data_IF_083514046118
#
_entry.id   IF_083514046118
#
_cell.length_a   1.000
_cell.length_b   1.000
_cell.length_c   1.000
_cell.angle_alpha   90.00
_cell.angle_beta   90.00
_cell.angle_gamma   90.00
#
_symmetry.space_group_name_H-M   'P 1'
#
loop_
_entity.id
_entity.type
_entity.pdbx_description
1 polymer ?
#
# COMPACT_ATOMS: atom_id res chain seq x y z
N UNK A 1 -13.01 1.20 -13.51
CA UNK A 1 -12.00 0.65 -13.71
C UNK A 1 -10.55 0.97 -12.91
N UNK A 2 -9.71 -0.28 -12.68
CA UNK A 2 -8.50 0.23 -12.33
C UNK A 2 -7.34 -0.28 -13.56
N UNK A 3 -6.59 0.39 -14.18
CA UNK A 3 -5.63 -0.21 -15.34
C UNK A 3 -4.32 0.25 -14.82
N UNK A 4 -3.03 -0.77 -15.38
CA UNK A 4 -1.70 -0.71 -15.20
C UNK A 4 -0.71 -0.52 -16.00
N UNK A 5 0.29 -0.02 -15.69
CA UNK A 5 1.48 0.44 -17.12
C UNK A 5 2.70 0.90 -16.62
N UNK A 6 3.35 0.30 -16.86
CA UNK A 6 4.79 0.76 -16.56
C UNK A 6 6.13 1.30 -17.85
N UNK A 7 6.83 2.16 -17.43
CA UNK A 7 8.06 2.15 -18.65
C UNK A 7 7.53 2.92 -19.73
N UNK A 8 6.91 4.15 -19.81
CA UNK A 8 6.19 4.46 -20.73
C UNK A 8 7.69 4.96 -21.67
N UNK A 9 8.40 6.25 -20.75
CA UNK A 9 9.73 6.18 -21.41
C UNK A 9 9.19 7.63 -22.33
N UNK A 10 8.54 8.09 -22.40
CA UNK A 10 7.59 9.06 -23.02
C UNK A 10 9.18 9.93 -23.45
N UNK A 11 9.12 10.46 -24.82
CA UNK A 11 10.27 10.77 -25.43
C UNK A 11 11.45 10.57 -25.23
N UNK A 12 11.95 9.29 -24.68
CA UNK A 12 12.80 9.24 -24.84
C UNK A 12 13.64 8.49 -26.10
N UNK A 13 14.21 8.42 -26.80
CA UNK A 13 14.50 7.96 -27.87
C UNK A 13 15.55 6.59 -27.83
N UNK A 14 16.87 6.57 -27.01
CA UNK A 14 17.28 5.69 -26.52
C UNK A 14 16.51 4.25 -26.64
N UNK A 15 15.25 4.22 -25.71
CA UNK A 15 14.46 3.28 -25.12
C UNK A 15 13.90 2.51 -26.36
N UNK A 16 13.88 2.75 -27.24
CA UNK A 16 13.49 2.52 -28.76
C UNK A 16 14.20 1.06 -29.06
N UNK A 17 15.70 1.43 -29.01
CA UNK A 17 16.74 0.61 -29.30
C UNK A 17 16.49 -0.60 -28.05
N UNK A 18 16.66 0.53 -27.07
CA UNK A 18 16.94 -0.74 -25.28
C UNK A 18 16.03 -1.89 -25.49
N UNK A 19 14.78 -1.80 -25.72
CA UNK A 19 13.70 -2.33 -25.86
C UNK A 19 13.35 -3.22 -26.93
N UNK A 20 13.94 -2.95 -27.67
CA UNK A 20 13.87 -2.95 -29.48
C UNK A 20 12.28 -2.76 -29.81
N UNK A 21 11.71 -1.84 -29.12
CA UNK A 21 10.65 -1.11 -29.45
C UNK A 21 10.27 -0.79 -30.92
N UNK A 22 9.17 -1.63 -31.83
CA UNK A 22 8.85 -1.40 -32.69
C UNK A 22 8.46 -0.21 -33.67
N UNK A 23 9.00 1.06 -33.00
CA UNK A 23 8.61 2.46 -33.50
C UNK A 23 10.12 2.98 -34.31
N UNK A 24 9.70 3.67 -35.34
CA UNK A 24 10.68 5.05 -36.18
C UNK A 24 11.33 5.38 -35.20
N UNK A 25 10.89 6.39 -34.49
CA UNK A 25 11.08 7.58 -33.92
C UNK A 25 10.42 7.67 -32.59
N UNK A 26 10.50 8.85 -32.03
CA UNK A 26 9.80 8.94 -30.50
C UNK A 26 8.19 9.55 -30.80
N UNK A 27 8.00 10.12 -32.11
CA UNK A 27 6.89 11.03 -32.27
C UNK A 27 5.61 9.41 -32.51
N UNK A 28 5.82 8.73 -33.19
CA UNK A 28 5.42 7.74 -34.01
C UNK A 28 5.25 6.68 -32.00
N UNK A 29 6.29 6.48 -31.47
CA UNK A 29 5.94 6.02 -30.48
C UNK A 29 4.90 6.57 -29.20
N UNK A 30 5.05 7.57 -29.19
CA UNK A 30 3.88 8.76 -28.10
C UNK A 30 2.77 8.71 -28.72
N UNK A 31 2.89 9.10 -29.93
CA UNK A 31 1.43 9.04 -30.39
C UNK A 31 0.61 7.59 -30.62
N UNK A 32 1.53 6.55 -30.99
CA UNK A 32 0.46 5.36 -30.96
C UNK A 32 0.32 4.81 -29.11
N UNK A 33 1.12 5.47 -28.44
CA UNK A 33 1.22 5.14 -27.01
C UNK A 33 -0.36 6.00 -26.52
N UNK A 34 -0.51 7.03 -26.66
CA UNK A 34 -1.42 7.42 -26.22
C UNK A 34 -3.27 7.01 -26.88
N UNK A 35 -2.91 6.98 -28.50
CA UNK A 35 -4.25 6.31 -28.73
C UNK A 35 -4.63 5.41 -28.59
N UNK A 36 -3.55 4.12 -27.98
CA UNK A 36 -3.79 2.79 -27.37
C UNK A 36 -4.42 2.79 -25.81
N UNK A 37 -3.98 3.80 -25.00
CA UNK A 37 -4.55 4.38 -23.62
C UNK A 37 -6.15 5.16 -23.87
N UNK A 38 -6.01 6.03 -24.77
CA UNK A 38 -7.29 6.56 -25.01
C UNK A 38 -8.23 5.70 -25.52
N UNK A 39 -8.13 4.73 -26.10
CA UNK A 39 -9.31 3.45 -26.89
C UNK A 39 -9.79 2.53 -25.45
N UNK A 40 -8.48 2.80 -24.68
CA UNK A 40 -9.41 1.40 -23.16
C UNK A 40 -9.85 2.44 -22.37
N UNK A 41 -8.93 3.46 -21.79
CA UNK A 41 -9.37 4.13 -20.98
C UNK A 41 -10.16 5.26 -20.62
N UNK A 42 -11.34 5.58 -20.11
CA UNK A 42 -12.23 6.38 -19.96
C UNK A 42 -12.16 7.77 -18.76
N UNK A 43 -12.81 8.50 -18.93
CA UNK A 43 -12.41 9.76 -18.36
C UNK A 43 -12.77 8.96 -16.53
N UNK A 44 -13.51 8.55 -16.54
CA UNK A 44 -13.57 7.84 -14.50
C UNK A 44 -12.78 6.68 -14.64
N UNK A 45 -11.93 5.96 -15.50
CA UNK A 45 -10.84 5.40 -14.94
C UNK A 45 -9.51 5.82 -14.64
N UNK A 46 -9.20 4.59 -13.16
CA UNK A 46 -8.14 4.91 -12.82
C UNK A 46 -6.81 4.40 -13.26
N UNK A 47 -5.66 4.96 -13.65
CA UNK A 47 -4.59 4.65 -14.46
C UNK A 47 -3.33 4.70 -13.09
N UNK A 48 -2.97 3.40 -12.81
CA UNK A 48 -1.75 3.06 -12.29
C UNK A 48 -0.67 3.14 -12.64
N UNK A 49 0.22 4.55 -13.20
CA UNK A 49 1.61 4.50 -14.04
C UNK A 49 2.69 3.94 -13.28
N UNK A 50 3.09 2.66 -13.01
CA UNK A 50 4.41 2.39 -12.21
C UNK A 50 5.69 2.68 -12.68
N UNK A 51 6.28 3.85 -12.62
CA UNK A 51 7.35 4.68 -13.10
C UNK A 51 8.13 4.79 -14.69
N UNK A 52 8.60 5.87 -14.20
CA UNK A 52 9.62 5.42 -15.65
C UNK A 52 8.67 6.44 -16.70
N UNK A 53 7.68 7.27 -16.55
CA UNK A 53 6.63 7.99 -16.92
C UNK A 53 7.46 9.12 -18.46
N UNK A 54 8.30 9.22 -18.17
CA UNK A 54 8.96 10.50 -19.08
C UNK A 54 10.33 10.90 -18.78
N UNK A 55 10.60 10.65 -20.08
CA UNK A 55 12.56 11.48 -19.71
C UNK A 55 12.90 13.02 -20.31
N UNK A 56 11.69 13.58 -21.36
CA UNK A 56 11.81 15.02 -21.63
C UNK A 56 11.57 16.28 -20.35
N UNK A 57 11.48 17.52 -20.38
CA UNK A 57 11.90 18.01 -19.61
C UNK A 57 9.93 18.22 -19.92
N UNK A 58 9.83 19.26 -18.59
CA UNK A 58 8.35 19.73 -17.88
C UNK A 58 7.42 19.81 -19.24
N UNK A 59 7.49 20.65 -19.86
CA UNK A 59 6.67 20.99 -21.06
C UNK A 59 5.75 20.07 -21.58
N UNK A 60 6.88 19.50 -22.16
CA UNK A 60 6.26 18.71 -23.61
C UNK A 60 6.07 17.18 -22.80
N UNK A 61 6.11 16.87 -21.57
CA UNK A 61 5.16 15.71 -20.73
C UNK A 61 4.37 16.53 -19.88
N UNK A 62 3.83 17.79 -20.19
CA UNK A 62 2.46 18.16 -19.62
C UNK A 62 1.62 18.55 -20.78
N UNK A 63 2.13 17.87 -22.06
CA UNK A 63 0.99 18.34 -23.26
C UNK A 63 0.91 16.78 -23.32
N UNK A 64 1.54 15.78 -23.13
CA UNK A 64 1.01 14.35 -23.39
C UNK A 64 0.19 13.74 -22.22
N UNK A 65 0.48 14.40 -21.28
CA UNK A 65 -0.27 13.93 -19.89
C UNK A 65 -1.90 14.80 -20.06
N UNK A 66 -1.93 15.80 -20.49
CA UNK A 66 -3.04 16.55 -20.59
C UNK A 66 -4.18 15.49 -21.83
N UNK A 67 -3.81 14.85 -22.46
CA UNK A 67 -4.21 14.01 -23.46
C UNK A 67 -4.49 12.48 -22.78
N UNK A 68 -3.93 12.17 -22.03
CA UNK A 68 -3.95 10.80 -21.37
C UNK A 68 -5.13 10.79 -20.51
N UNK A 69 -6.68 10.21 -21.08
CA UNK A 69 -7.84 9.72 -20.36
C UNK A 69 -7.45 9.04 -18.64
N UNK A 70 -8.41 9.45 -17.88
CA UNK A 70 -8.30 8.79 -16.61
C UNK A 70 -7.93 9.48 -15.51
N UNK A 71 -8.19 9.11 -14.35
CA UNK A 71 -7.47 9.52 -12.71
C UNK A 71 -6.46 8.73 -12.77
N UNK A 72 -5.01 9.57 -12.77
CA UNK A 72 -4.03 9.29 -12.99
C UNK A 72 -2.98 9.05 -11.62
N UNK A 73 -2.42 8.37 -11.37
CA UNK A 73 -1.58 7.86 -10.25
C UNK A 73 -0.22 6.99 -10.51
N UNK A 74 0.61 7.95 -9.85
CA UNK A 74 2.03 7.61 -10.05
C UNK A 74 2.60 6.84 -8.94
N UNK A 75 3.12 5.75 -9.28
CA UNK A 75 4.15 4.76 -8.41
C UNK A 75 5.90 5.19 -9.03
N UNK A 76 6.34 6.11 -8.27
CA UNK A 76 7.51 6.97 -9.02
C UNK A 76 8.58 6.03 -9.03
N UNK A 77 9.17 5.88 -10.66
CA UNK A 77 10.51 5.49 -10.91
C UNK A 77 11.55 6.25 -11.19
N UNK A 78 12.44 5.75 -11.00
CA UNK A 78 13.91 6.44 -10.92
C UNK A 78 14.01 7.57 -12.17
N UNK A 79 13.52 7.53 -12.80
CA UNK A 79 13.24 8.66 -14.33
C UNK A 79 12.45 9.59 -14.01
N UNK A 80 11.37 9.61 -13.15
CA UNK A 80 10.52 10.25 -12.59
C UNK A 80 10.93 11.73 -11.81
N UNK A 81 10.80 12.55 -12.41
CA UNK A 81 11.03 13.80 -11.86
C UNK A 81 9.98 14.95 -11.51
N UNK A 82 8.94 14.26 -11.05
CA UNK A 82 7.90 15.31 -10.65
C UNK A 82 8.35 16.31 -9.59
N UNK A 83 8.59 17.30 -10.45
CA UNK A 83 8.32 18.80 -9.90
C UNK A 83 7.41 19.56 -10.66
N UNK A 84 7.33 21.30 -9.94
CA UNK A 84 6.66 21.46 -10.61
C UNK A 84 4.85 21.52 -11.13
N UNK A 85 4.72 22.18 -12.57
CA UNK A 85 3.01 21.51 -12.91
C UNK A 85 3.28 19.85 -13.05
N UNK A 86 4.03 19.45 -13.70
CA UNK A 86 3.69 17.68 -13.64
C UNK A 86 3.14 17.44 -12.43
N UNK A 87 3.33 17.70 -11.19
CA UNK A 87 3.44 17.00 -10.28
C UNK A 87 1.70 17.22 -9.85
N UNK A 88 0.83 17.77 -10.67
CA UNK A 88 -0.47 18.28 -10.38
C UNK A 88 -1.03 17.78 -11.61
N UNK A 89 -0.68 16.69 -12.27
CA UNK A 89 -1.52 15.62 -13.66
C UNK A 89 -1.96 14.75 -12.23
N UNK A 90 -1.37 14.46 -11.33
CA UNK A 90 -0.94 12.63 -10.40
C UNK A 90 -1.98 13.20 -9.55
N UNK A 91 -2.81 12.82 -9.69
CA UNK A 91 -3.96 12.49 -7.67
C UNK A 91 -2.95 11.93 -6.69
N UNK A 92 -2.12 11.03 -7.22
CA UNK A 92 -1.51 10.50 -5.57
C UNK A 92 0.08 10.11 -6.61
N UNK A 93 1.27 10.08 -6.15
CA UNK A 93 2.60 10.53 -6.66
C UNK A 93 3.05 9.32 -5.33
N UNK A 94 3.24 8.14 -5.40
CA UNK A 94 4.20 7.61 -4.08
C UNK A 94 5.28 6.63 -4.90
N UNK A 95 5.79 5.74 -3.68
CA UNK A 95 7.24 4.92 -3.70
C UNK A 95 6.48 3.97 -4.29
N UNK A 96 5.49 3.37 -3.50
CA UNK A 96 4.49 1.72 -3.00
C UNK A 96 3.74 2.42 -3.01
N UNK A 97 2.54 1.33 -3.40
CA UNK A 97 1.45 1.55 -3.20
C UNK A 97 0.23 0.25 -2.96
N UNK A 98 -0.68 0.11 -2.15
CA UNK A 98 -1.85 -0.87 -2.21
C UNK A 98 -3.03 -0.70 -2.43
N UNK A 99 -3.41 -1.59 -3.19
CA UNK A 99 -4.73 -1.64 -4.52
C UNK A 99 -5.37 -2.28 -3.65
N UNK A 100 -6.75 -2.30 -3.55
CA UNK A 100 -7.95 -3.38 -3.56
C UNK A 100 -8.40 -3.34 -4.84
N UNK A 101 -8.31 -3.90 -5.95
CA UNK A 101 -8.68 -4.11 -7.20
C UNK A 101 -10.06 -5.77 -7.30
N UNK A 102 -11.09 -4.82 -7.05
CA UNK A 102 -12.35 -6.24 -6.61
C UNK A 102 -12.26 -7.35 -5.82
N UNK A 103 -11.64 -6.73 -5.17
CA UNK A 103 -11.25 -7.94 -3.86
C UNK A 103 -9.59 -8.74 -3.68
N UNK A 104 -8.71 -8.28 -4.58
CA UNK A 104 -7.37 -8.62 -4.37
C UNK A 104 -6.98 -7.73 -4.21
N UNK A 105 -5.63 -8.18 -3.86
CA UNK A 105 -4.63 -6.96 -2.83
C UNK A 105 -3.43 -7.29 -3.92
N UNK A 106 -3.69 -6.06 -4.75
CA UNK A 106 -2.03 -5.69 -5.56
C UNK A 106 -1.69 -4.71 -4.84
N UNK A 107 0.09 -4.93 -4.95
CA UNK A 107 1.40 -4.00 -4.40
C UNK A 107 1.90 -3.52 -5.76
N UNK A 108 1.92 -2.01 -5.43
CA UNK A 108 2.40 -1.75 -7.19
C UNK A 108 3.67 -0.97 -6.26
N UNK A 109 4.86 -1.21 -7.29
CA UNK A 109 6.05 -0.89 -6.94
C UNK A 109 6.96 -0.52 -8.46
N UNK A 110 7.50 0.12 -8.34
CA UNK A 110 8.67 0.58 -9.98
C UNK A 110 9.28 -0.67 -9.62
N UNK A 111 10.04 -0.78 -8.98
CA UNK A 111 11.21 -2.07 -8.37
C UNK A 111 10.35 -3.60 -8.26
N UNK A 112 10.89 -4.65 -8.37
CA UNK A 112 10.36 -5.77 -8.02
C UNK A 112 10.81 -6.20 -6.87
N UNK A 113 10.41 -6.61 -6.16
CA UNK A 113 10.16 -6.95 -4.81
C UNK A 113 9.88 -8.52 -4.19
N UNK A 114 10.85 -9.44 -4.26
CA UNK A 114 10.70 -10.65 -4.46
C UNK A 114 9.66 -10.96 -3.73
N UNK A 115 9.93 -10.05 -1.77
CA UNK A 115 8.71 -10.70 -1.05
C UNK A 115 8.43 -9.92 -0.49
N UNK A 116 6.52 -9.85 -0.95
CA UNK A 116 5.81 -8.28 -0.25
C UNK A 116 4.58 -8.92 0.20
N UNK A 117 4.24 -7.97 1.06
CA UNK A 117 2.71 -7.88 1.93
C UNK A 117 1.97 -8.85 1.31
N UNK A 118 1.34 -9.92 2.00
CA UNK A 118 0.23 -10.52 1.83
C UNK A 118 0.26 -11.83 0.88
N UNK A 119 1.31 -12.03 -0.02
CA UNK A 119 2.09 -13.00 -0.58
C UNK A 119 1.36 -14.41 -0.34
N UNK A 120 1.44 -14.75 0.79
CA UNK A 120 0.73 -16.08 1.24
C UNK A 120 -0.70 -15.89 1.33
N UNK A 121 -1.34 -14.69 1.44
CA UNK A 121 -2.70 -14.69 0.83
C UNK A 121 -3.23 -14.50 -0.49
N UNK A 122 -2.34 -14.16 -1.34
CA UNK A 122 -2.38 -14.52 -2.97
C UNK A 122 -2.68 -13.01 -3.48
N UNK A 123 -1.60 -12.19 -3.07
CA UNK A 123 -1.54 -10.41 -3.55
C UNK A 123 -0.52 -10.95 -4.50
N UNK A 124 -0.93 -9.63 -5.22
CA UNK A 124 -0.09 -9.55 -6.50
C UNK A 124 0.62 -8.47 -6.74
N UNK A 125 1.90 -8.87 -7.27
CA UNK A 125 2.80 -7.55 -7.01
C UNK A 125 3.12 -7.55 -8.69
N UNK A 126 2.81 -6.04 -8.72
CA UNK A 126 2.67 -5.46 -10.14
C UNK A 126 4.29 -4.56 -9.97
N UNK A 127 5.00 -4.83 -11.00
CA UNK A 127 6.25 -3.78 -11.33
C UNK A 127 6.66 -3.53 -12.67
N UNK A 128 7.53 -2.39 -12.67
CA UNK A 128 8.56 -2.01 -13.82
C UNK A 128 9.79 -2.71 -14.36
N UNK A 129 10.72 -1.54 -14.47
CA UNK A 129 11.88 -1.48 -14.09
C UNK A 129 13.16 -2.05 -14.55
N UNK A 130 12.70 -3.58 -14.93
CA UNK A 130 13.53 -4.22 -15.43
C UNK A 130 13.30 -4.58 -17.18
N UNK A 131 12.29 -3.56 -18.11
CA UNK A 131 11.94 -3.85 -18.82
C UNK A 131 12.16 -5.51 -19.27
N UNK A 132 12.54 -5.54 -20.57
CA UNK A 132 12.82 -6.71 -21.05
C UNK A 132 13.67 -7.47 -21.28
N UNK A 133 14.90 -7.47 -20.16
CA UNK A 133 16.14 -7.26 -20.29
C UNK A 133 16.43 -8.64 -19.48
N UNK A 134 17.41 -9.27 -18.97
CA UNK A 134 18.26 -10.57 -18.29
C UNK A 134 17.91 -9.92 -17.26
N UNK A 135 17.63 -9.20 -15.80
CA UNK A 135 17.02 -8.83 -15.05
C UNK A 135 16.05 -9.35 -14.90
N UNK A 136 14.35 -9.22 -16.24
CA UNK A 136 13.30 -9.99 -16.36
C UNK A 136 13.57 -11.48 -16.34
N UNK A 137 13.88 -11.81 -16.88
CA UNK A 137 14.27 -13.12 -17.15
C UNK A 137 14.88 -13.97 -15.33
N UNK A 138 15.66 -13.16 -14.89
CA UNK A 138 16.16 -13.52 -13.36
C UNK A 138 15.01 -13.34 -12.14
N UNK A 139 14.22 -12.38 -12.36
CA UNK A 139 13.03 -12.32 -11.63
C UNK A 139 12.04 -13.52 -11.92
N UNK A 140 11.24 -13.66 -13.40
CA UNK A 140 10.81 -15.39 -13.47
C UNK A 140 11.26 -16.44 -13.17
N UNK A 141 12.87 -16.29 -13.17
CA UNK A 141 13.42 -17.66 -12.53
C UNK A 141 13.31 -17.60 -11.50
N UNK A 142 13.86 -16.86 -10.63
CA UNK A 142 13.50 -16.34 -9.01
C UNK A 142 12.26 -17.05 -8.66
N UNK A 143 11.03 -16.32 -9.01
CA UNK A 143 9.79 -17.27 -8.59
C UNK A 143 9.42 -18.28 -9.17
N UNK A 144 9.55 -18.83 -10.23
CA UNK A 144 9.49 -20.52 -10.15
C UNK A 144 10.27 -21.02 -9.15
N UNK A 145 11.59 -20.58 -8.87
CA UNK A 145 12.29 -21.06 -7.53
C UNK A 145 11.45 -21.02 -6.24
N UNK A 146 10.43 -19.92 -6.34
CA UNK A 146 9.76 -19.48 -4.93
C UNK A 146 8.84 -20.72 -5.02
N UNK A 147 8.18 -20.59 -5.97
CA UNK A 147 6.58 -21.96 -6.29
C UNK A 147 7.39 -23.38 -5.91
N UNK A 148 8.38 -23.77 -6.29
CA UNK A 148 9.03 -24.92 -6.04
C UNK A 148 9.48 -25.43 -4.76
N UNK A 149 9.05 -23.91 -3.47
CA UNK A 149 9.23 -24.47 -2.23
C UNK A 149 8.10 -24.17 -1.79
N UNK A 150 7.03 -23.95 -2.62
CA UNK A 150 5.71 -23.97 -1.87
C UNK A 150 5.76 -22.18 -1.26
N UNK A 151 5.73 -21.57 -1.97
CA UNK A 151 5.36 -20.08 -1.45
C UNK A 151 4.67 -19.85 -2.32
N UNK A 152 4.08 -18.80 -1.68
CA UNK A 152 2.62 -18.65 -3.46
C UNK A 152 3.43 -17.34 -3.71
N UNK A 153 3.82 -16.91 -5.10
CA UNK A 153 4.22 -15.50 -5.78
C UNK A 153 3.57 -15.16 -6.87
N UNK A 154 3.29 -14.01 -6.83
CA UNK A 154 2.80 -13.47 -8.64
C UNK A 154 3.52 -12.14 -8.21
N UNK A 155 4.89 -12.02 -8.83
CA UNK A 155 5.47 -10.91 -9.44
C UNK A 155 5.50 -10.59 -11.31
N UNK A 156 4.69 -9.71 -11.57
CA UNK A 156 4.19 -9.24 -12.82
C UNK A 156 4.48 -7.96 -13.25
N UNK A 157 5.17 -8.28 -14.64
CA UNK A 157 5.79 -6.81 -15.25
C UNK A 157 4.74 -6.20 -15.82
N UNK A 158 4.61 -4.81 -15.42
CA UNK A 158 3.68 -4.43 -16.30
C UNK A 158 4.14 -2.94 -17.25
N UNK A 159 5.38 -3.85 -17.42
CA UNK A 159 5.96 -2.58 -18.25
C UNK A 159 5.31 -2.38 -20.00
N UNK A 160 5.42 -1.44 -20.53
CA UNK A 160 4.47 -1.26 -21.58
C UNK A 160 4.86 -2.27 -22.62
N UNK A 161 6.51 -2.34 -23.01
CA UNK A 161 6.94 -3.06 -23.97
C UNK A 161 6.69 -4.91 -23.28
N UNK A 162 5.90 -5.30 -22.83
CA UNK A 162 5.99 -6.39 -22.64
C UNK A 162 4.90 -7.19 -23.37
N UNK A 163 4.93 -8.51 -23.93
CA UNK A 163 4.33 -8.69 -25.56
C UNK A 163 2.83 -9.00 -24.76
N UNK A 164 2.27 -8.91 -23.73
CA UNK A 164 0.92 -8.69 -22.77
C UNK A 164 0.30 -7.16 -22.96
N UNK A 165 1.10 -6.85 -22.90
CA UNK A 165 0.84 -5.43 -22.47
C UNK A 165 0.45 -4.28 -23.63
N UNK A 166 1.49 -4.73 -24.60
CA UNK A 166 1.22 -4.22 -26.12
C UNK A 166 1.13 -2.85 -25.61
N UNK A 167 2.30 -1.68 -25.07
CA UNK A 167 1.99 -0.01 -25.61
C UNK A 167 0.56 0.14 -24.82
N UNK A 168 -0.08 -0.48 -24.09
CA UNK A 168 -1.46 -0.10 -23.81
C UNK A 168 -1.74 -0.85 -22.48
N UNK A 169 -2.07 0.40 -21.52
CA UNK A 169 -2.88 -0.11 -20.04
C UNK A 169 -3.50 -1.16 -20.17
N UNK A 170 -3.65 -2.24 -19.18
CA UNK A 170 -4.56 -3.13 -18.85
C UNK A 170 -4.97 -3.43 -17.86
N UNK A 171 -6.19 -4.17 -17.40
CA UNK A 171 -7.09 -4.23 -16.12
C UNK A 171 -6.38 -5.62 -15.21
N UNK A 172 -6.16 -5.54 -14.02
CA UNK A 172 -5.62 -6.79 -13.47
C UNK A 172 -6.02 -8.27 -14.25
N UNK A 173 -7.35 -8.55 -14.55
CA UNK A 173 -7.48 -9.53 -15.02
C UNK A 173 -7.11 -9.97 -16.24
N UNK A 174 -6.90 -8.87 -17.77
CA UNK A 174 -6.05 -8.95 -18.73
C UNK A 174 -4.45 -9.52 -18.21
N UNK A 175 -4.46 -8.79 -17.03
CA UNK A 175 -2.40 -8.91 -16.62
C UNK A 175 -2.80 -10.31 -16.01
N UNK A 176 -3.43 -10.74 -15.30
CA UNK A 176 -3.63 -12.46 -14.32
C UNK A 176 -3.68 -13.50 -16.07
N UNK A 177 -4.37 -13.41 -16.60
CA UNK A 177 -4.99 -14.18 -17.69
C UNK A 177 -3.98 -14.22 -18.53
N UNK A 178 -2.87 -13.48 -19.12
CA UNK A 178 -1.44 -13.38 -19.69
C UNK A 178 -0.23 -13.95 -18.60
N UNK A 179 -0.12 -14.04 -17.18
CA UNK A 179 0.22 -14.41 -16.50
C UNK A 179 -0.31 -15.34 -15.43
N UNK A 180 -0.60 -16.81 -16.00
CA UNK A 180 -0.79 -17.48 -14.98
C UNK A 180 0.34 -18.08 -14.65
N UNK A 181 -0.57 -18.38 -12.90
CA UNK A 181 0.83 -18.70 -11.64
C UNK A 181 -0.07 -20.21 -11.49
N UNK A 182 0.59 -21.31 -10.74
CA UNK A 182 0.44 -22.44 -10.10
C UNK A 182 -0.79 -22.05 -8.98
N UNK A 183 -1.48 -23.21 -8.92
CA UNK A 183 -2.68 -22.74 -7.49
C UNK A 183 -1.86 -23.17 -6.57
N UNK A 184 -2.07 -22.34 -5.71
CA UNK A 184 -1.29 -22.48 -4.23
C UNK A 184 -2.45 -22.77 -3.28
N UNK A 185 -2.68 -23.80 -1.86
CA UNK A 185 -3.44 -23.49 -0.83
C UNK A 185 -3.09 -22.28 -0.56
N UNK A 186 -4.32 -21.36 -0.40
CA UNK A 186 -4.41 -20.38 0.14
C UNK A 186 -4.68 -20.75 1.42
N UNK A 187 -3.76 -19.92 2.54
CA UNK A 187 -3.81 -19.71 4.09
C UNK A 187 -4.78 -18.98 3.92
N UNK A 188 -5.84 -19.62 4.30
CA UNK A 188 -7.27 -18.84 4.65
C UNK A 188 -6.84 -17.87 6.30
N UNK A 189 -6.50 -16.28 6.07
CA UNK A 189 -6.50 -15.69 7.24
C UNK A 189 -7.30 -16.00 8.53
N UNK A 190 -8.66 -16.98 8.15
CA UNK A 190 -9.12 -18.16 9.05
C UNK A 190 -8.24 -18.90 9.40
N UNK A 191 -7.40 -19.44 8.78
CA UNK A 191 -6.67 -20.77 9.09
C UNK A 191 -5.53 -20.34 10.39
N UNK A 192 -4.59 -19.40 9.59
CA UNK A 192 -3.31 -19.00 10.39
C UNK A 192 -4.14 -17.97 11.75
N UNK A 193 -5.42 -17.96 11.50
CA UNK A 193 -5.96 -17.51 13.00
C UNK A 193 -6.46 -18.44 14.02
N UNK A 194 -6.43 -19.63 13.23
CA UNK A 194 -6.72 -20.92 14.13
C UNK A 194 -5.03 -21.83 14.53
N UNK A 195 -3.76 -21.60 14.46
CA UNK A 195 -2.98 -21.74 15.31
C UNK A 195 -2.44 -20.69 15.74
N UNK A 196 -2.77 -19.83 16.02
CA UNK A 196 -3.21 -18.97 17.18
C UNK A 196 -4.34 -19.26 18.12
N UNK A 197 -4.67 -20.12 17.98
CA UNK A 197 -5.61 -21.16 19.81
C UNK A 197 -4.98 -20.59 20.94
N UNK A 198 -4.93 -18.95 21.44
CA UNK A 198 -5.27 -18.33 22.74
C UNK A 198 -5.95 -17.36 22.59
N UNK A 199 -6.84 -16.65 22.01
CA UNK A 199 -7.46 -15.72 21.92
C UNK A 199 -9.21 -15.55 22.55
N UNK A 200 -9.37 -16.07 24.03
CA UNK A 200 -10.88 -15.81 24.54
C UNK A 200 -10.80 -14.41 24.80
N UNK A 201 -12.22 -13.63 24.41
CA UNK A 201 -12.49 -11.78 24.95
C UNK A 201 -11.76 -11.82 26.25
N UNK A 202 -10.50 -11.19 26.30
CA UNK A 202 -9.90 -10.81 27.09
C UNK A 202 -10.65 -9.04 27.35
N UNK A 203 -10.42 -9.19 29.19
CA UNK A 203 -11.24 -8.08 29.70
C UNK A 203 -10.35 -6.84 29.38
N UNK A 204 -11.43 -6.10 29.18
CA UNK A 204 -10.79 -4.22 29.36
C UNK A 204 -9.88 -3.82 30.27
N UNK A 205 -9.52 -4.92 31.01
CA UNK A 205 -8.70 -4.58 32.41
C UNK A 205 -6.77 -4.70 31.61
N UNK A 206 -7.04 -5.61 30.83
CA UNK A 206 -5.54 -6.18 30.05
C UNK A 206 -5.41 -5.67 28.99
N UNK A 207 -6.01 -4.59 28.28
CA UNK A 207 -5.65 -3.85 27.29
C UNK A 207 -4.48 -2.88 27.87
N UNK A 208 -2.91 -2.64 27.56
CA UNK A 208 -2.19 -1.70 27.69
C UNK A 208 -1.41 -1.46 26.89
N UNK A 209 -1.27 -0.24 26.31
CA UNK A 209 -0.37 0.71 25.37
C UNK A 209 -0.48 1.81 26.01
N UNK A 210 0.65 2.42 26.12
CA UNK A 210 1.55 3.29 26.96
C UNK A 210 2.21 4.18 25.93
N UNK A 211 1.69 5.92 26.39
CA UNK A 211 1.87 6.76 25.91
C UNK A 211 3.02 7.81 26.82
N UNK A 212 4.05 8.88 26.70
CA UNK A 212 4.44 9.78 27.53
C UNK A 212 3.40 10.76 27.26
N UNK A 213 3.08 11.46 28.48
CA UNK A 213 2.56 12.71 28.72
C UNK A 213 2.99 13.61 30.16
N UNK A 214 2.62 14.68 29.94
CA UNK A 214 3.25 16.15 30.68
C UNK A 214 2.19 15.85 32.09
N UNK A 215 2.22 16.15 33.32
CA UNK A 215 1.87 16.24 34.07
C UNK A 215 1.47 17.86 34.26
N UNK A 216 0.98 18.80 33.76
CA UNK A 216 1.37 20.30 34.23
C UNK A 216 0.79 20.35 35.77
N UNK A 217 0.22 19.81 36.40
CA UNK A 217 0.00 19.72 38.10
C UNK A 217 2.12 19.01 38.99
N UNK A 218 2.30 18.60 38.31
CA UNK A 218 3.80 17.44 38.86
C UNK A 218 4.64 17.81 38.42
N UNK A 219 4.70 18.62 37.14
CA UNK A 219 5.84 18.82 36.24
C UNK A 219 6.51 18.04 36.11
N UNK A 220 5.96 16.67 36.05
CA UNK A 220 7.09 15.58 35.41
C UNK A 220 6.21 14.92 33.93
N UNK A 221 7.31 14.24 33.48
CA UNK A 221 6.42 13.18 32.56
C UNK A 221 6.75 12.00 32.74
N UNK A 222 4.94 11.47 32.85
CA UNK A 222 4.53 9.98 33.08
C UNK A 222 4.08 9.51 32.30
N UNK A 223 4.10 8.06 32.13
CA UNK A 223 3.48 6.60 31.26
C UNK A 223 1.87 6.65 31.46
N UNK A 224 1.27 6.67 30.19
CA UNK A 224 -0.10 6.82 30.26
C UNK A 224 -0.95 5.90 29.90
N UNK A 225 -1.38 4.44 29.97
CA UNK A 225 -2.32 3.97 29.41
C UNK A 225 -3.17 4.27 27.92
N UNK A 226 -3.72 4.83 26.79
CA UNK A 226 -4.27 5.24 26.16
C UNK A 226 -5.62 4.76 25.95
N UNK A 227 -5.72 3.62 26.94
CA UNK A 227 -7.00 3.00 26.92
C UNK A 227 -7.89 3.61 28.61
N UNK A 228 -6.84 3.95 29.04
CA UNK A 228 -7.36 4.52 30.87
C UNK A 228 -7.73 6.07 30.68
N UNK A 229 -7.93 6.60 29.16
CA UNK A 229 -8.06 8.22 28.73
C UNK A 229 -9.61 8.35 28.70
N UNK A 230 -10.18 8.98 29.29
CA UNK A 230 -11.64 9.21 28.92
C UNK A 230 -12.64 8.17 28.08
N UNK A 231 -13.29 8.55 27.27
CA UNK A 231 -14.34 7.15 26.59
C UNK A 231 -13.81 6.59 25.63
N UNK A 232 -12.71 6.66 25.35
CA UNK A 232 -11.50 5.55 24.40
C UNK A 232 -12.21 4.80 24.02
N UNK A 233 -11.73 3.66 25.70
CA UNK A 233 -12.24 2.66 25.40
C UNK A 233 -13.70 1.78 25.27
N UNK A 234 -14.41 2.74 25.90
CA UNK A 234 -15.83 2.65 25.39
C UNK A 234 -16.32 2.54 23.88
N UNK A 235 -15.79 3.70 23.54
CA UNK A 235 -15.94 3.97 22.50
C UNK A 235 -15.39 2.96 20.96
N UNK A 236 -14.46 2.33 21.49
CA UNK A 236 -13.78 1.05 20.69
C UNK A 236 -14.60 0.10 21.13
N UNK A 237 -15.02 -0.51 22.23
CA UNK A 237 -15.71 -1.62 22.36
C UNK A 237 -17.15 -1.18 21.73
N UNK A 238 -17.82 -0.31 21.01
CA UNK A 238 -19.04 -0.39 21.13
C UNK A 238 -18.60 -0.60 19.27
N UNK A 239 -17.37 -0.20 19.09
CA UNK A 239 -17.41 0.11 17.31
C UNK A 239 -16.71 -1.37 17.15
N UNK A 240 -15.92 -2.13 17.98
CA UNK A 240 -15.80 -3.70 17.97
C UNK A 240 -17.04 -4.25 17.92
N UNK A 241 -18.04 -4.36 18.60
CA UNK A 241 -19.23 -5.27 18.62
C UNK A 241 -19.94 -4.66 17.51
N UNK A 242 -19.64 -4.11 16.12
CA UNK A 242 -20.16 -4.52 15.28
C UNK A 242 -19.57 -4.58 14.19
N UNK A 243 -18.62 -5.90 14.50
CA UNK A 243 -17.57 -6.38 13.76
C UNK A 243 -17.05 -6.15 12.45
N UNK A 244 -16.33 -4.65 12.78
CA UNK A 244 -15.56 -4.22 11.87
C UNK A 244 -14.51 -4.89 11.10
N UNK A 245 -14.23 -4.73 9.88
CA UNK A 245 -13.28 -5.12 9.38
C UNK A 245 -11.59 -4.53 9.92
N UNK A 246 -10.57 -5.14 9.67
CA UNK A 246 -9.92 -4.23 10.14
C UNK A 246 -9.09 -2.74 10.03
N UNK A 247 -9.59 -2.43 8.65
CA UNK A 247 -9.25 -1.17 7.98
C UNK A 247 -10.69 -0.33 8.56
N UNK A 248 -11.76 -0.67 8.64
CA UNK A 248 -12.75 0.29 9.62
C UNK A 248 -12.16 0.06 10.65
N UNK A 249 -11.82 -0.95 11.77
CA UNK A 249 -11.27 -0.12 12.71
C UNK A 249 -9.86 0.56 12.53
N UNK A 250 -8.92 0.61 11.81
CA UNK A 250 -7.59 1.57 11.62
C UNK A 250 -8.82 3.10 11.33
N UNK A 251 -9.42 2.91 10.88
CA UNK A 251 -10.34 4.14 10.84
C UNK A 251 -10.76 4.83 11.71
N UNK A 252 -11.62 3.82 12.28
CA UNK A 252 -12.33 4.38 13.32
C UNK A 252 -11.58 4.37 15.11
N UNK A 253 -10.18 4.03 14.69
CA UNK A 253 -9.21 4.58 15.87
C UNK A 253 -8.38 5.73 15.54
N UNK A 254 -8.41 6.24 14.10
CA UNK A 254 -8.02 7.52 13.78
C UNK A 254 -9.13 8.32 13.94
N UNK A 255 -10.19 8.10 14.01
CA UNK A 255 -11.36 9.28 14.40
C UNK A 255 -11.29 9.16 15.82
N UNK A 256 -11.13 8.55 16.89
CA UNK A 256 -11.11 8.45 18.09
C UNK A 256 -9.86 8.92 18.59
N UNK A 257 -8.81 8.73 18.66
CA UNK A 257 -7.65 9.39 18.53
C UNK A 257 -7.26 10.99 18.40
N UNK A 258 -8.45 11.19 17.11
CA UNK A 258 -8.43 12.66 16.57
C UNK A 258 -8.55 13.69 17.72
N UNK A 259 -9.32 13.32 18.79
CA UNK A 259 -9.29 14.07 20.19
C UNK A 259 -7.26 14.43 20.21
N UNK A 260 -6.55 13.77 20.42
CA UNK A 260 -5.35 13.85 21.13
C UNK A 260 -4.69 15.16 19.84
N UNK A 261 -5.10 15.07 18.50
CA UNK A 261 -4.55 15.47 17.59
C UNK A 261 -5.32 17.35 17.99
N UNK A 262 -6.23 17.25 18.21
CA UNK A 262 -7.17 18.43 18.34
C UNK A 262 -6.84 19.08 19.60
N UNK A 263 -6.37 18.12 20.55
CA UNK A 263 -6.34 19.31 21.82
C UNK A 263 -4.53 19.31 22.46
N UNK A 264 -4.34 19.24 21.18
CA UNK A 264 -2.23 19.32 21.36
C UNK A 264 -1.90 20.16 22.31
N UNK A 265 -1.97 21.01 22.83
CA UNK A 265 -1.58 21.66 23.62
C UNK A 265 -1.33 21.11 25.40
N UNK A 266 -2.39 20.68 25.53
CA UNK A 266 -2.00 19.28 26.74
C UNK A 266 -1.76 18.28 26.54
N UNK A 267 -0.89 17.80 25.92
CA UNK A 267 -0.51 16.42 25.90
C UNK A 267 1.00 16.51 24.87
N UNK A 268 1.48 17.54 24.89
CA UNK A 268 2.66 17.81 23.58
C UNK A 268 3.97 17.25 25.17
N UNK A 269 4.94 16.11 24.40
CA UNK A 269 6.60 15.90 24.87
C UNK A 269 7.52 16.78 23.98
N UNK A 270 8.59 16.84 24.64
CA UNK A 270 10.09 17.42 23.53
C UNK A 270 10.85 15.54 24.00
N UNK A 271 11.41 15.36 22.45
CA UNK A 271 12.03 14.59 22.63
C UNK A 271 13.38 15.02 21.82
N UNK A 272 14.41 14.48 22.59
CA UNK A 272 15.72 14.55 22.26
C UNK A 272 15.96 13.79 21.58
N UNK A 273 16.82 13.91 20.62
CA UNK A 273 18.08 12.77 19.72
C UNK A 273 19.28 12.42 20.59
N UNK A 274 18.85 11.00 20.95
CA UNK A 274 20.02 10.46 21.55
C UNK A 274 21.42 10.28 20.75
N UNK A 275 20.94 10.82 19.54
CA UNK A 275 22.64 10.84 18.44
C UNK A 275 23.22 12.49 18.97
N UNK A 276 22.31 13.10 19.68
CA UNK A 276 22.76 14.08 19.86
C UNK A 276 23.59 14.74 21.25
N UNK A 277 23.62 13.34 21.93
CA UNK A 277 23.97 12.93 23.27
C UNK A 277 23.73 14.19 24.34
N UNK A 278 22.21 14.79 24.22
CA UNK A 278 22.18 15.11 25.38
C UNK A 278 22.05 16.64 25.61
N UNK A 279 23.15 17.37 24.63
CA UNK A 279 23.48 18.70 24.49
C UNK A 279 22.11 19.78 24.61
N UNK A 280 22.44 20.71 25.07
CA UNK A 280 20.73 21.89 25.19
C UNK A 280 20.60 22.44 24.04
N UNK A 281 21.58 22.44 23.07
CA UNK A 281 21.63 22.82 21.62
C UNK A 281 20.73 21.89 20.57
N UNK A 282 20.23 20.62 20.89
CA UNK A 282 20.07 19.55 20.02
C UNK A 282 18.48 19.80 19.60
N UNK A 283 18.05 20.04 18.37
CA UNK A 283 16.91 19.92 17.72
C UNK A 283 15.57 19.32 18.77
N UNK A 284 15.01 19.34 18.94
CA UNK A 284 13.28 19.14 20.30
C UNK A 284 12.78 19.00 19.35
N UNK A 285 12.21 17.58 19.26
CA UNK A 285 10.87 17.32 18.51
C UNK A 285 9.56 17.53 19.24
N UNK A 286 8.76 18.22 19.14
CA UNK A 286 7.45 18.32 20.01
C UNK A 286 6.82 17.05 19.47
N UNK A 287 6.23 16.35 20.16
CA UNK A 287 5.00 15.21 19.61
C UNK A 287 4.47 14.92 20.64
N UNK A 288 3.05 15.21 20.30
CA UNK A 288 1.56 14.76 21.22
C UNK A 288 1.31 13.30 21.36
N UNK A 289 0.39 13.03 21.71
CA UNK A 289 -0.23 11.18 22.16
C UNK A 289 -0.58 10.84 20.50
N UNK A 290 -1.11 11.62 20.03
CA UNK A 290 -1.43 11.08 18.60
C UNK A 290 0.16 11.20 17.92
N UNK A 291 0.57 11.78 17.60
CA UNK A 291 2.05 11.39 17.02
C UNK A 291 2.55 10.25 17.16
N UNK A 292 2.64 10.12 18.41
CA UNK A 292 3.20 8.80 19.49
C UNK A 292 2.80 7.42 19.17
N UNK A 293 1.38 7.90 18.86
CA UNK A 293 0.49 6.26 17.97
C UNK A 293 0.51 6.55 16.83
N UNK A 294 0.85 7.27 15.75
CA UNK A 294 0.97 7.32 14.67
C UNK A 294 2.14 6.84 14.08
N UNK A 295 3.37 7.15 15.15
CA UNK A 295 4.69 6.21 14.50
C UNK A 295 4.74 4.87 14.78
N UNK A 296 4.20 4.49 15.48
CA UNK A 296 3.50 3.21 15.55
C UNK A 296 2.09 2.36 14.99
N UNK A 297 1.27 3.31 14.46
CA UNK A 297 0.25 3.06 13.94
C UNK A 297 -0.41 2.07 13.52
N UNK A 298 0.03 0.95 12.35
CA UNK A 298 0.16 -0.60 12.46
C UNK A 298 -0.04 -1.65 13.54
N UNK A 299 0.95 -1.15 14.19
CA UNK A 299 1.46 -2.23 15.51
C UNK A 299 -0.01 -1.82 16.36
N UNK A 300 -0.53 -0.55 16.20
CA UNK A 300 -1.38 -0.03 17.44
C UNK A 300 -2.55 -0.92 16.97
N UNK A 301 -2.68 -0.76 15.28
CA UNK A 301 -4.71 -1.55 15.16
C UNK A 301 -4.18 -3.26 15.15
N UNK A 302 -2.77 -3.38 15.01
CA UNK A 302 -2.93 -5.00 15.05
C UNK A 302 -2.89 -4.86 16.84
N UNK A 303 -2.37 -4.61 17.70
CA UNK A 303 -2.76 -4.63 19.34
C UNK A 303 -3.95 -4.86 19.30
N UNK A 304 -4.75 -3.21 18.83
CA UNK A 304 -6.14 -3.76 19.02
C UNK A 304 -7.16 -4.80 18.27
N UNK A 305 -6.55 -5.05 17.26
CA UNK A 305 -7.32 -6.38 16.38
C UNK A 305 -7.87 -7.09 16.68
N UNK A 306 -6.36 -7.69 17.57
CA UNK A 306 -6.38 -9.30 18.55
C UNK A 306 -7.92 -8.96 19.66
N UNK A 307 -8.17 -7.75 20.30
CA UNK A 307 -9.57 -7.88 21.15
C UNK A 307 -10.85 -7.74 19.66
N UNK A 308 -10.66 -7.79 18.67
CA UNK A 308 -11.91 -7.95 17.93
C UNK A 308 -13.02 -8.90 18.27
N UNK A 309 -14.19 -9.18 17.83
CA UNK A 309 -14.99 -10.33 18.09
C UNK A 309 -14.88 -10.96 16.76
N UNK A 310 -14.62 -11.87 16.96
CA UNK A 310 -14.44 -13.02 15.66
C UNK A 310 -15.23 -13.57 15.27
N UNK A 311 -15.66 -13.89 14.13
CA UNK A 311 -17.15 -15.11 13.75
C UNK A 311 -16.59 -16.28 14.69
N UNK A 312 -18.07 -16.68 15.41
CA UNK A 312 -18.01 -18.22 15.22
C UNK A 312 -18.34 -19.08 13.90
N UNK A 313 -17.78 -19.84 13.43
CA UNK A 313 -17.89 -20.80 12.38
C UNK A 313 -19.85 -20.86 12.57
N UNK A 314 -20.19 -21.19 11.72
CA UNK A 314 -21.42 -21.59 11.51
C UNK A 314 -21.18 -23.13 10.94
N UNK A 315 -21.10 -24.18 11.81
CA UNK A 315 -20.83 -25.81 11.87
C UNK A 315 -22.18 -25.92 10.56
N UNK A 316 -21.72 -26.22 9.41
CA UNK A 316 -23.01 -27.30 8.51
C UNK A 316 -22.97 -28.68 9.44
N UNK A 317 -23.64 -28.37 10.64
CA UNK A 317 -24.18 -29.57 11.13
C UNK A 317 -25.38 -29.45 12.24
N UNK A 318 -26.57 -30.06 11.78
CA UNK A 318 -28.00 -29.60 12.31
C UNK A 318 -27.53 -29.68 13.70
N UNK A 319 -28.81 -28.63 14.27
CA UNK A 319 -29.43 -29.46 15.56
C UNK A 319 -29.15 -30.66 16.13
N UNK A 320 -28.39 -30.89 17.40
CA UNK A 320 -28.59 -32.16 17.76
C UNK A 320 -28.93 -31.04 19.64
N UNK A 321 -30.40 -31.13 20.12
CA UNK A 321 -30.53 -31.47 21.33
C UNK A 321 -30.36 -32.99 21.73
N UNK A 322 -29.45 -32.59 22.78
CA UNK A 322 -29.41 -33.56 23.88
C UNK A 322 -28.86 -33.54 25.18
N UNK A 323 -29.63 -32.80 26.07
CA UNK A 323 -29.57 -32.54 27.63
C UNK A 323 -28.26 -32.67 28.52
#
# INVERSE_FOLDING_TARGET
>A
MNYYISDLHIHHKNVIRFDNRPFADTDLMNAVLVNNWNERVTEDDHVYVLGDAFWKNEEESLKILKELKGHLHLVRGNHDAVKGRLRFQWESIEDYMEVNDNGRFVILSHYPIPFYRNQHYGAVMLYGHVHNTREWELVEKWQKEVWNVGIPSRLINVGCMMPYMKYTPRTLDEILEANPAPEFERVDEEAESKNEEGGGLVKKADMKWFVFVESVNRKEIYEMNVFDHGGFTADLEKFLKKRPTREELSEELRHITMYYFCSKCEWEVLLTSWVHGGRDDAPELKIDVYDQLKMNWDHFVDYVWQFAPKKRPRTKEGVVDEL
#
